data_IF_467494304134
#
_entry.id   IF_467494304134
#
_cell.length_a   1.000
_cell.length_b   1.000
_cell.length_c   1.000
_cell.angle_alpha   90.00
_cell.angle_beta   90.00
_cell.angle_gamma   90.00
#
_symmetry.space_group_name_H-M   'P 1'
#
loop_
_entity.id
_entity.type
_entity.pdbx_description
1 polymer ?
#
# COMPACT_ATOMS: atom_id res chain seq x y z
N UNK A 1 -1.15 21.24 -16.92
CA UNK A 1 -1.26 21.41 -15.53
C UNK A 1 -0.97 19.82 -15.23
N UNK A 2 0.28 19.74 -14.37
CA UNK A 2 0.85 18.40 -13.75
C UNK A 2 -0.58 18.16 -12.60
N UNK A 3 -1.20 16.73 -12.87
CA UNK A 3 -2.10 16.58 -11.59
C UNK A 3 -1.07 16.05 -9.93
N UNK A 4 -0.55 16.48 -9.37
CA UNK A 4 -0.12 16.44 -8.22
C UNK A 4 -0.82 15.23 -7.34
N UNK A 5 -0.17 14.20 -7.59
CA UNK A 5 -0.54 13.02 -6.19
C UNK A 5 0.39 13.56 -5.04
N UNK A 6 -0.27 13.97 -3.93
CA UNK A 6 0.90 13.70 -2.71
C UNK A 6 -0.16 12.99 -1.92
N UNK A 7 1.02 11.05 -1.74
CA UNK A 7 0.31 10.65 -0.78
C UNK A 7 0.75 10.98 0.65
N UNK A 8 0.30 11.65 1.57
CA UNK A 8 0.22 11.44 2.51
C UNK A 8 -0.95 10.64 3.61
N UNK A 9 -0.69 10.84 4.69
CA UNK A 9 -1.78 9.96 5.61
C UNK A 9 -3.31 10.61 5.99
N UNK A 10 -3.22 11.41 5.00
CA UNK A 10 -4.64 12.22 4.29
C UNK A 10 -6.04 11.26 3.63
N UNK A 11 -5.16 9.89 3.34
CA UNK A 11 -6.52 9.12 3.12
C UNK A 11 -7.19 8.92 4.40
N UNK A 12 -6.46 8.23 5.64
CA UNK A 12 -8.01 7.90 6.34
C UNK A 12 -8.98 9.38 6.76
N UNK A 13 -8.31 10.34 6.85
CA UNK A 13 -9.07 11.81 7.32
C UNK A 13 -10.39 12.03 6.47
N UNK A 14 -9.63 12.21 4.49
CA UNK A 14 -9.71 12.35 3.75
C UNK A 14 -11.04 11.08 3.69
N UNK A 15 -10.73 10.18 3.54
CA UNK A 15 -12.08 9.06 3.68
C UNK A 15 -13.30 9.21 3.96
N UNK A 16 -12.84 9.51 5.47
CA UNK A 16 -13.92 9.60 6.58
C UNK A 16 -15.02 10.95 5.79
N UNK A 17 -14.55 11.73 4.89
CA UNK A 17 -15.32 13.14 4.41
C UNK A 17 -16.36 13.06 3.19
N UNK A 18 -15.40 11.95 2.25
CA UNK A 18 -15.80 11.70 0.84
C UNK A 18 -16.56 10.75 0.56
N UNK A 19 -17.87 11.15 0.26
CA UNK A 19 -18.86 10.16 -0.45
C UNK A 19 -18.65 8.95 -1.25
N UNK A 20 -19.41 7.77 -1.30
CA UNK A 20 -19.32 6.72 -2.54
C UNK A 20 -18.96 6.80 -3.55
N UNK A 21 -18.23 6.14 -4.00
CA UNK A 21 -17.58 6.64 -5.29
C UNK A 21 -18.24 5.48 -6.40
N UNK A 22 -17.98 5.95 -7.46
CA UNK A 22 -18.58 4.68 -8.77
C UNK A 22 -17.47 3.23 -8.66
N UNK A 23 -16.44 3.39 -8.36
CA UNK A 23 -15.72 2.08 -8.09
C UNK A 23 -16.30 1.00 -6.84
N UNK A 24 -16.76 1.43 -6.34
CA UNK A 24 -17.30 0.65 -5.59
C UNK A 24 -16.58 1.12 -3.81
N UNK A 25 -16.87 1.82 -3.77
CA UNK A 25 -16.05 2.53 -2.35
C UNK A 25 -16.92 3.24 -1.70
N UNK A 26 -17.12 3.00 -0.22
CA UNK A 26 -18.38 3.12 0.50
C UNK A 26 -18.43 4.71 0.67
N UNK A 27 -19.29 5.08 1.38
CA UNK A 27 -19.01 6.82 1.99
C UNK A 27 -18.12 6.49 3.13
N UNK A 28 -17.40 7.17 3.76
CA UNK A 28 -16.73 7.34 4.75
C UNK A 28 -15.47 6.13 5.02
N UNK A 29 -15.19 5.32 3.81
CA UNK A 29 -14.13 4.41 4.18
C UNK A 29 -13.08 5.29 3.61
N UNK A 30 -11.65 4.72 4.09
CA UNK A 30 -10.63 4.90 3.67
C UNK A 30 -10.19 5.10 1.70
N UNK A 31 -9.78 6.15 1.64
CA UNK A 31 -9.22 6.33 0.36
C UNK A 31 -8.03 5.98 0.10
N UNK A 32 -7.71 5.09 -1.23
CA UNK A 32 -6.22 4.26 -1.75
C UNK A 32 -5.07 5.06 -0.90
N UNK A 33 -4.39 4.11 -0.44
CA UNK A 33 -3.41 4.30 0.03
C UNK A 33 -1.46 4.90 -0.54
N UNK A 34 -1.83 5.07 -1.92
CA UNK A 34 -1.33 5.71 -2.91
C UNK A 34 -2.04 6.09 -3.71
N UNK A 35 -1.23 7.02 -4.79
CA UNK A 35 -1.91 7.67 -6.36
C UNK A 35 -2.44 6.52 -7.32
N UNK A 36 -1.42 5.86 -7.08
CA UNK A 36 -1.54 4.70 -8.06
C UNK A 36 -1.98 3.66 -7.66
N UNK A 37 -2.18 3.54 -6.27
CA UNK A 37 -2.83 2.26 -5.80
C UNK A 37 -4.41 2.15 -5.73
N UNK A 38 -4.47 0.60 -5.52
CA UNK A 38 -6.05 0.61 -6.00
C UNK A 38 -6.83 0.83 -4.74
N UNK A 39 -8.32 0.45 -4.84
CA UNK A 39 -9.09 0.96 -3.86
C UNK A 39 -9.35 -0.17 -2.99
N UNK A 40 -9.32 0.11 -1.31
CA UNK A 40 -9.07 -0.63 -0.53
C UNK A 40 -9.87 -2.21 -1.19
N UNK A 41 -9.32 -3.66 -1.01
CA UNK A 41 -9.94 -4.37 -1.02
C UNK A 41 -10.31 -5.10 -2.65
N UNK A 42 -9.34 -4.17 -3.55
CA UNK A 42 -9.69 -4.27 -5.02
C UNK A 42 -8.84 -5.24 -5.68
N UNK A 43 -7.64 -5.19 -4.63
CA UNK A 43 -6.12 -6.04 -5.60
C UNK A 43 -6.33 -7.61 -5.24
N UNK A 44 -7.42 -7.91 -5.75
CA UNK A 44 -7.64 -9.50 -5.47
C UNK A 44 -6.89 -10.54 -6.45
N UNK A 45 -5.96 -10.04 -7.20
CA UNK A 45 -5.72 -10.69 -8.60
C UNK A 45 -4.19 -11.16 -8.71
N UNK A 46 -3.88 -10.48 -7.08
CA UNK A 46 -2.03 -10.27 -6.91
C UNK A 46 -1.32 -9.14 -7.09
N UNK A 47 -0.17 -9.23 -6.93
CA UNK A 47 0.49 -8.21 -7.17
C UNK A 47 1.04 -7.56 -9.22
N UNK A 48 1.12 -9.08 -9.51
CA UNK A 48 1.29 -8.93 -11.20
C UNK A 48 0.49 -7.81 -11.90
N UNK A 49 -1.39 -8.06 -11.54
CA UNK A 49 -1.88 -7.65 -11.68
C UNK A 49 -2.38 -6.38 -11.40
N UNK A 50 -1.90 -6.45 -9.99
CA UNK A 50 -2.12 -4.56 -9.62
C UNK A 50 -0.79 -3.62 -10.45
N UNK A 51 0.19 -4.33 -10.64
CA UNK A 51 1.45 -3.34 -11.27
C UNK A 51 0.96 -3.44 -12.66
N UNK A 52 0.16 -4.19 -13.15
CA UNK A 52 0.14 -4.04 -14.66
C UNK A 52 -0.91 -3.21 -14.70
N UNK A 53 -1.71 -2.97 -13.91
CA UNK A 53 -3.25 -1.86 -14.10
C UNK A 53 -2.62 -0.86 -13.13
N UNK A 54 -1.77 -0.48 -12.57
CA UNK A 54 -1.36 1.13 -12.20
C UNK A 54 -0.45 1.19 -13.23
N UNK A 55 0.54 0.51 -13.78
CA UNK A 55 1.31 0.83 -15.19
C UNK A 55 0.33 1.42 -16.27
N UNK A 56 -1.02 1.33 -16.43
CA UNK A 56 -1.87 2.21 -17.39
C UNK A 56 -1.76 3.39 -17.22
N UNK A 57 -1.88 3.69 -15.95
CA UNK A 57 -1.90 5.12 -15.58
C UNK A 57 -0.03 6.15 -16.44
N UNK A 58 -0.87 7.00 -17.33
CA UNK A 58 0.21 7.72 -17.91
C UNK A 58 1.15 8.82 -16.71
N UNK A 59 1.98 8.09 -16.31
CA UNK A 59 2.79 8.78 -14.78
C UNK A 59 3.68 9.52 -15.54
N UNK A 60 3.89 9.79 -16.60
CA UNK A 60 5.02 11.04 -17.49
C UNK A 60 3.81 11.88 -16.97
N UNK A 61 2.89 12.36 -17.37
CA UNK A 61 2.17 13.51 -16.84
C UNK A 61 1.57 14.01 -15.46
N UNK A 62 2.36 12.77 -14.68
CA UNK A 62 1.78 12.82 -12.98
C UNK A 62 2.69 13.32 -12.02
N UNK A 63 2.97 14.60 -11.53
CA UNK A 63 3.93 14.83 -10.55
C UNK A 63 4.10 13.90 -9.66
N UNK A 64 3.49 12.88 -9.04
CA UNK A 64 3.88 12.03 -8.12
C UNK A 64 2.52 11.10 -8.53
N UNK A 65 3.26 9.98 -8.61
CA UNK A 65 2.30 8.57 -8.75
C UNK A 65 3.42 7.43 -7.55
N UNK A 66 2.49 6.93 -6.86
CA UNK A 66 2.39 6.25 -5.43
C UNK A 66 1.94 4.76 -5.69
N UNK A 67 2.67 3.84 -5.93
CA UNK A 67 1.87 2.56 -5.70
C UNK A 67 2.61 1.86 -4.02
N UNK A 68 1.34 1.49 -2.95
CA UNK A 68 1.79 0.33 -1.91
C UNK A 68 1.46 -0.71 -1.96
N UNK A 69 2.54 -1.97 -2.29
CA UNK A 69 2.23 -3.12 -1.93
C UNK A 69 2.74 -3.72 -1.01
N UNK A 70 1.64 -4.32 -0.15
CA UNK A 70 1.84 -5.34 1.33
C UNK A 70 2.08 -6.28 0.86
N UNK A 71 3.39 -7.17 0.93
CA UNK A 71 3.69 -8.30 1.09
C UNK A 71 3.52 -9.20 1.94
N UNK A 72 3.51 -10.54 2.38
CA UNK A 72 3.75 -11.21 3.26
C UNK A 72 5.26 -11.48 3.65
N UNK A 73 5.62 -11.46 4.87
CA UNK A 73 7.02 -11.98 4.99
C UNK A 73 7.60 -13.18 4.65
N UNK A 74 6.75 -14.19 4.11
CA UNK A 74 6.85 -15.47 3.85
C UNK A 74 7.37 -15.52 2.25
N UNK A 75 6.83 -14.56 1.23
CA UNK A 75 7.37 -14.44 0.36
C UNK A 75 8.56 -13.98 -0.36
N UNK A 76 9.64 -13.78 0.97
CA UNK A 76 11.10 -13.39 1.05
C UNK A 76 12.14 -14.26 1.58
N UNK A 77 11.61 -15.19 1.74
CA UNK A 77 12.35 -16.12 2.59
C UNK A 77 13.85 -16.69 1.80
N UNK A 78 13.73 -16.98 0.62
CA UNK A 78 14.52 -17.65 -0.39
C UNK A 78 15.05 -16.56 -1.46
N UNK A 79 16.70 -16.81 -1.74
CA UNK A 79 17.35 -15.60 -2.94
C UNK A 79 16.22 -15.84 -3.97
N UNK A 80 15.49 -16.94 -4.32
CA UNK A 80 14.57 -17.27 -5.30
C UNK A 80 13.77 -16.09 -5.28
N UNK A 81 12.89 -16.00 -4.31
CA UNK A 81 11.67 -15.40 -3.80
C UNK A 81 12.42 -13.58 -4.14
N UNK A 82 13.37 -13.67 -4.05
CA UNK A 82 14.62 -11.73 -4.15
C UNK A 82 14.22 -11.68 -5.52
N UNK A 83 14.68 -12.93 -6.13
CA UNK A 83 14.79 -12.42 -7.24
C UNK A 83 13.27 -12.19 -8.15
N UNK A 84 12.54 -12.94 -7.94
CA UNK A 84 10.85 -12.42 -8.59
C UNK A 84 10.25 -11.58 -8.37
N UNK A 85 10.80 -10.92 -6.58
CA UNK A 85 10.55 -9.18 -6.49
C UNK A 85 11.43 -8.47 -7.68
N UNK A 86 12.70 -8.55 -7.99
CA UNK A 86 13.37 -7.85 -8.48
C UNK A 86 12.88 -7.92 -10.20
N UNK A 87 12.11 -8.88 -10.18
CA UNK A 87 11.58 -9.25 -12.10
C UNK A 87 10.41 -8.41 -12.12
N UNK A 88 9.61 -8.51 -10.82
CA UNK A 88 8.43 -8.00 -10.55
C UNK A 88 8.56 -6.20 -10.78
N UNK A 89 9.78 -5.44 -10.03
CA UNK A 89 10.25 -4.15 -9.76
C UNK A 89 10.63 -3.58 -11.16
N UNK A 90 11.53 -4.73 -11.92
CA UNK A 90 11.94 -4.38 -13.22
C UNK A 90 10.56 -4.73 -14.10
N UNK A 91 10.24 -5.40 -14.38
CA UNK A 91 8.96 -5.43 -15.03
C UNK A 91 7.46 -4.10 -15.18
N UNK A 92 7.68 -3.54 -13.95
CA UNK A 92 6.81 -2.79 -13.46
C UNK A 92 7.48 -1.34 -14.03
N UNK A 93 8.44 -1.10 -13.90
CA UNK A 93 9.63 -0.21 -14.38
C UNK A 93 9.54 0.22 -15.64
N UNK A 94 9.91 -1.16 -16.85
CA UNK A 94 9.71 -0.89 -17.93
C UNK A 94 8.04 -0.68 -18.97
N UNK A 95 7.65 -1.06 -18.27
CA UNK A 95 5.55 -0.72 -18.10
C UNK A 95 5.58 0.63 -17.82
N UNK A 96 6.52 1.68 -17.88
CA UNK A 96 6.38 3.10 -17.19
C UNK A 96 6.35 3.38 -15.92
N UNK A 97 5.89 2.21 -14.60
CA UNK A 97 5.98 2.38 -13.29
C UNK A 97 7.00 3.38 -12.95
N UNK A 98 6.74 4.31 -12.20
CA UNK A 98 7.98 5.29 -11.59
C UNK A 98 8.33 4.85 -10.19
N UNK A 99 6.99 4.63 -8.96
CA UNK A 99 7.19 4.86 -7.38
C UNK A 99 6.23 3.60 -7.03
N UNK A 100 7.63 2.76 -6.78
CA UNK A 100 6.66 1.61 -5.75
C UNK A 100 7.23 1.25 -3.98
N UNK A 101 7.01 0.96 -3.38
CA UNK A 101 6.91 0.83 -2.70
C UNK A 101 6.29 -0.44 -1.39
N UNK A 102 6.99 -1.32 -1.02
CA UNK A 102 6.89 -2.21 -0.40
C UNK A 102 6.29 -2.46 1.54
N UNK A 103 6.08 -3.11 1.88
CA UNK A 103 5.17 -3.23 3.20
C UNK A 103 5.99 -4.46 3.61
N UNK A 104 6.26 -5.14 4.17
CA UNK A 104 6.75 -6.57 4.55
C UNK A 104 6.46 -6.92 6.06
N UNK A 105 5.01 -7.16 6.07
CA UNK A 105 4.32 -7.17 7.06
C UNK A 105 3.37 -7.83 7.40
N UNK A 106 3.30 -8.82 8.50
CA UNK A 106 2.05 -10.09 8.01
C UNK A 106 0.56 -9.45 8.88
N UNK A 107 -0.43 -9.46 8.73
CA UNK A 107 -1.55 -8.93 9.47
C UNK A 107 -1.77 -9.56 10.73
N UNK A 108 -0.73 -10.88 10.83
CA UNK A 108 -1.04 -11.45 12.22
C UNK A 108 0.13 -10.72 13.49
N UNK A 109 1.37 -10.21 12.94
CA UNK A 109 1.51 -9.44 13.36
C UNK A 109 1.50 -7.81 13.98
N UNK A 110 0.55 -7.72 12.68
CA UNK A 110 -0.09 -6.30 13.09
C UNK A 110 -1.25 -6.88 14.13
N UNK A 111 -2.22 -7.46 14.24
CA UNK A 111 -3.23 -7.59 14.77
C UNK A 111 -2.33 -8.03 15.93
N UNK A 112 -1.83 -8.75 16.72
CA UNK A 112 -0.65 -8.72 17.70
C UNK A 112 -0.45 -7.51 18.37
N UNK A 113 0.45 -6.57 17.63
CA UNK A 113 0.91 -5.41 17.85
C UNK A 113 0.03 -4.58 18.48
N UNK A 114 -1.63 -4.37 17.98
CA UNK A 114 -2.32 -3.73 18.36
C UNK A 114 -2.60 -3.99 19.71
N UNK A 115 -2.88 -5.31 20.31
CA UNK A 115 -3.31 -5.90 21.39
C UNK A 115 -2.30 -5.71 22.79
N UNK A 116 -0.70 -5.82 22.28
CA UNK A 116 0.24 -6.13 23.18
C UNK A 116 1.43 -4.83 22.33
N UNK A 117 0.84 -3.63 22.65
CA UNK A 117 2.18 -2.80 22.00
C UNK A 117 3.52 -2.33 21.94
N UNK A 118 3.60 -2.65 23.99
CA UNK A 118 4.68 -2.68 24.14
C UNK A 118 5.79 -3.41 24.08
N UNK A 119 5.37 -4.87 23.11
CA UNK A 119 6.04 -6.00 22.70
C UNK A 119 6.23 -5.39 21.74
N UNK A 120 6.08 -4.49 20.56
CA UNK A 120 6.43 -4.27 19.29
C UNK A 120 6.15 -2.61 18.94
N UNK A 121 7.32 -2.09 19.72
CA UNK A 121 7.57 -0.62 19.95
C UNK A 121 8.36 -0.31 18.67
N UNK A 122 9.51 -1.19 18.19
CA UNK A 122 10.21 -1.01 17.20
C UNK A 122 9.75 -1.87 15.64
N UNK A 123 8.31 -2.19 15.88
CA UNK A 123 7.54 -2.27 14.49
C UNK A 123 7.40 -0.96 13.70
N UNK A 124 8.40 -1.09 12.58
CA UNK A 124 8.17 -0.15 11.37
C UNK A 124 7.79 -0.53 10.57
N UNK A 125 6.53 0.24 9.99
CA UNK A 125 5.65 0.18 9.11
C UNK A 125 5.86 1.32 7.74
N UNK A 126 5.46 0.51 6.61
CA UNK A 126 5.57 2.32 5.33
C UNK A 126 3.75 2.54 5.24
N UNK A 127 3.80 3.80 6.15
CA UNK A 127 2.08 4.40 6.33
C UNK A 127 1.41 4.84 4.07
N UNK A 128 2.17 5.95 3.97
CA UNK A 128 2.46 6.38 2.41
C UNK A 128 3.20 6.99 2.55
N UNK A 129 4.21 7.30 1.51
CA UNK A 129 5.63 7.86 1.38
C UNK A 129 6.39 8.09 2.47
N UNK A 130 5.78 7.67 4.08
CA UNK A 130 6.98 7.57 5.10
C UNK A 130 6.61 6.63 5.25
N UNK A 131 7.69 6.58 6.57
CA UNK A 131 7.61 5.33 7.77
C UNK A 131 7.09 5.22 8.86
N UNK A 132 6.87 4.85 9.73
CA UNK A 132 6.77 5.06 11.04
C UNK A 132 6.40 4.00 11.95
N UNK A 133 6.98 3.91 13.02
CA UNK A 133 6.81 2.80 14.37
C UNK A 133 5.03 2.53 14.00
N UNK A 134 4.26 1.45 14.05
CA UNK A 134 3.06 1.13 14.03
C UNK A 134 2.32 1.31 15.36
N UNK A 135 2.90 1.47 16.44
CA UNK A 135 1.95 1.24 17.70
C UNK A 135 1.69 2.47 17.94
N UNK A 136 2.89 3.96 17.46
CA UNK A 136 2.64 5.32 17.40
C UNK A 136 1.70 5.78 16.99
N UNK A 137 1.56 5.05 15.88
CA UNK A 137 -0.25 5.43 14.85
C UNK A 137 -1.31 5.49 15.55
N UNK A 138 -2.05 6.68 15.32
CA UNK A 138 -3.32 6.48 15.81
C UNK A 138 -4.23 5.12 15.58
N UNK A 139 -5.49 4.80 16.34
CA UNK A 139 -6.28 3.67 15.72
C UNK A 139 -6.63 3.55 13.86
N UNK A 140 -7.26 4.51 13.72
CA UNK A 140 -7.79 4.33 12.64
C UNK A 140 -6.51 4.36 11.41
N UNK A 141 -5.52 4.70 11.54
CA UNK A 141 -4.47 4.22 10.46
C UNK A 141 -3.65 3.16 10.80
N UNK A 142 -3.79 2.40 11.86
CA UNK A 142 -3.61 1.01 11.99
C UNK A 142 -4.31 0.46 11.57
N UNK A 143 -5.50 0.33 12.20
CA UNK A 143 -6.70 -0.70 11.59
C UNK A 143 -6.62 -0.33 9.68
N UNK A 144 -6.15 0.78 9.23
CA UNK A 144 -6.09 0.77 7.78
C UNK A 144 -5.02 0.08 7.14
N UNK A 145 -3.85 -0.30 7.40
CA UNK A 145 -2.97 -0.50 7.36
C UNK A 145 -2.89 -2.36 8.07
N UNK A 146 -3.60 -2.54 8.65
CA UNK A 146 -4.28 -4.17 9.12
C UNK A 146 -5.13 -4.34 7.79
N UNK A 147 -5.89 -3.97 7.57
CA UNK A 147 -7.30 -4.01 6.01
C UNK A 147 -6.52 -3.99 4.50
N UNK A 148 -5.14 -3.34 4.50
CA UNK A 148 -4.40 -3.28 3.25
C UNK A 148 -4.22 -4.85 3.02
N UNK A 149 -4.69 -5.25 1.70
CA UNK A 149 -4.22 -6.51 0.80
C UNK A 149 -2.90 -6.98 0.84
N UNK A 150 -2.85 -8.29 1.83
CA UNK A 150 -1.99 -8.88 1.61
C UNK A 150 -1.34 -9.70 0.76
N UNK A 151 -0.46 -9.73 0.63
CA UNK A 151 -0.30 -10.31 -1.07
C UNK A 151 0.84 -10.97 -1.44
N UNK A 152 1.02 -12.30 -1.36
CA UNK A 152 2.15 -13.23 -2.31
C UNK A 152 2.98 -13.58 -3.25
N UNK A 153 4.19 -13.31 -3.20
CA UNK A 153 4.90 -13.64 -5.22
C UNK A 153 5.68 -15.04 -5.38
#
# INVERSE_FOLDING_TARGET
RGIGGASISSMFAGGAIVGATPDGRHAGTTLADGTASPAQGRDTHGPTAMLRSAAKIDQSMCASTLLNVKLHPSSLRSREDLKKLGSLIKAYAAMGGKWIQFNVVGNSQLLEAQKFPERYRDLIVRVAGYSAYFVDLNKGVQDDIVRRMEVSI
#
